data_IF_416538925734
#
_entry.id   IF_416538925734
#
_cell.length_a   1.000
_cell.length_b   1.000
_cell.length_c   1.000
_cell.angle_alpha   90.00
_cell.angle_beta   90.00
_cell.angle_gamma   90.00
#
_symmetry.space_group_name_H-M   'P 1'
#
loop_
_entity.id
_entity.type
_entity.pdbx_description
1 polymer ?
#
# COMPACT_ATOMS: atom_id res chain seq x y z
N UNK A 1 7.21 20.23 4.07
CA UNK A 1 7.35 18.84 3.71
C UNK A 1 5.66 18.56 3.05
N UNK A 2 5.59 17.67 1.37
CA UNK A 2 4.54 17.53 1.04
C UNK A 2 3.62 16.92 1.84
N UNK A 3 2.35 17.53 2.13
CA UNK A 3 1.60 16.84 2.81
C UNK A 3 0.74 15.61 2.00
N UNK A 4 1.22 14.96 1.10
CA UNK A 4 0.59 13.78 0.47
C UNK A 4 1.22 13.02 0.20
N UNK A 5 1.57 11.28 0.02
CA UNK A 5 2.42 10.49 0.08
C UNK A 5 2.99 10.32 -0.65
N UNK A 6 4.33 10.15 -1.05
CA UNK A 6 5.04 10.05 -2.33
C UNK A 6 4.45 8.95 -3.01
N UNK A 7 4.75 9.40 -4.46
CA UNK A 7 4.87 8.61 -5.39
C UNK A 7 5.70 7.23 -5.08
N UNK A 8 5.02 5.71 -5.25
CA UNK A 8 6.24 4.68 -5.23
C UNK A 8 6.02 3.83 -6.81
N UNK A 9 7.16 3.80 -7.03
CA UNK A 9 7.81 3.10 -8.71
C UNK A 9 7.19 1.74 -8.16
N UNK A 10 6.20 1.01 -8.93
CA UNK A 10 5.62 0.45 -9.24
C UNK A 10 6.11 -1.12 -9.34
N UNK A 11 7.59 -1.22 -9.95
CA UNK A 11 8.95 -2.28 -9.98
C UNK A 11 9.13 -2.44 -8.33
N UNK A 12 9.36 -1.71 -7.73
CA UNK A 12 10.11 -1.52 -6.12
C UNK A 12 8.42 -2.00 -5.12
N UNK A 13 7.22 -1.84 -5.77
CA UNK A 13 6.52 -2.32 -5.16
C UNK A 13 6.40 -3.69 -5.33
N UNK A 14 6.60 -4.24 -6.64
CA UNK A 14 6.62 -5.57 -6.71
C UNK A 14 7.93 -6.25 -6.61
N UNK A 15 9.16 -5.46 -6.45
CA UNK A 15 10.27 -5.84 -5.58
C UNK A 15 9.85 -6.29 -3.89
N UNK A 16 9.37 -5.36 -3.27
CA UNK A 16 8.55 -5.66 -1.80
C UNK A 16 7.99 -6.92 -1.87
N UNK A 17 6.78 -7.10 -2.79
CA UNK A 17 5.59 -8.39 -1.98
C UNK A 17 5.94 -9.31 -3.05
N UNK A 18 6.45 -9.16 -4.17
CA UNK A 18 6.78 -10.64 -5.05
C UNK A 18 5.82 -10.59 -6.03
N UNK A 19 5.97 -11.12 -7.32
CA UNK A 19 5.42 -10.44 -8.32
C UNK A 19 3.41 -11.32 -8.33
N UNK A 20 3.42 -12.63 -7.75
CA UNK A 20 2.03 -13.00 -7.76
C UNK A 20 1.45 -11.84 -6.48
N UNK A 21 2.33 -11.36 -5.42
CA UNK A 21 0.93 -10.80 -4.73
C UNK A 21 0.68 -9.29 -5.22
N UNK A 22 1.67 -8.91 -6.14
CA UNK A 22 1.30 -7.97 -6.69
C UNK A 22 0.39 -8.05 -7.74
N UNK A 23 0.41 -8.95 -8.26
CA UNK A 23 -0.74 -9.09 -9.80
C UNK A 23 -2.06 -9.04 -8.94
N UNK A 24 -2.14 -9.11 -7.47
CA UNK A 24 -3.72 -9.84 -6.64
C UNK A 24 -3.79 -8.28 -6.18
N UNK A 25 -2.87 -7.53 -5.99
CA UNK A 25 -2.90 -6.66 -5.49
C UNK A 25 -3.08 -5.20 -6.13
N UNK A 26 -3.09 -5.55 -7.29
CA UNK A 26 -3.23 -4.71 -8.89
C UNK A 26 -4.77 -4.86 -9.01
N UNK A 27 -5.09 -6.33 -8.60
CA UNK A 27 -6.56 -6.25 -9.00
C UNK A 27 -7.47 -5.65 -7.93
N UNK A 28 -6.91 -5.80 -6.12
CA UNK A 28 -7.67 -5.44 -5.18
C UNK A 28 -7.73 -3.77 -5.05
N UNK A 29 -6.87 -3.08 -5.88
CA UNK A 29 -6.30 -1.47 -6.04
C UNK A 29 -8.07 -1.44 -7.01
N UNK A 30 -7.85 -1.41 -7.71
CA UNK A 30 -8.45 -1.22 -9.09
C UNK A 30 -10.38 -2.01 -8.90
N UNK A 31 -10.36 -3.11 -8.11
CA UNK A 31 -11.47 -3.06 -8.05
C UNK A 31 -12.25 -2.39 -6.26
N UNK A 32 -11.30 -1.16 -5.80
CA UNK A 32 -11.89 -0.66 -4.73
C UNK A 32 -12.04 -1.12 -3.42
N UNK A 33 -11.10 -1.85 -3.10
CA UNK A 33 -10.69 -3.18 -2.21
C UNK A 33 -10.65 -1.93 -0.70
N UNK A 34 -9.27 -1.12 -0.94
CA UNK A 34 -8.95 -0.52 -0.08
C UNK A 34 -9.90 0.92 -0.08
N UNK A 35 -10.15 0.81 1.04
CA UNK A 35 -11.54 1.75 1.72
C UNK A 35 -11.41 3.19 2.37
N UNK A 36 -9.92 2.68 3.01
CA UNK A 36 -9.52 4.05 3.94
C UNK A 36 -7.24 3.76 3.66
N UNK A 37 -7.77 5.43 3.47
CA UNK A 37 -5.74 5.26 3.13
C UNK A 37 -5.33 6.49 3.70
N UNK A 38 -4.63 6.89 4.72
CA UNK A 38 -3.68 7.63 5.42
C UNK A 38 -2.50 7.85 5.28
N UNK A 39 -1.57 9.24 4.91
CA UNK A 39 -0.41 9.22 4.90
C UNK A 39 0.05 10.21 6.52
N UNK A 40 0.98 9.67 6.85
CA UNK A 40 1.89 10.50 8.14
C UNK A 40 3.58 10.59 7.41
N UNK A 41 3.46 11.66 7.14
CA UNK A 41 4.50 12.61 6.66
C UNK A 41 5.79 12.28 7.66
N UNK A 42 5.55 12.45 8.98
CA UNK A 42 6.44 12.46 10.29
C UNK A 42 7.29 11.28 10.09
N UNK A 43 6.47 9.86 9.92
CA UNK A 43 7.04 9.01 10.40
C UNK A 43 7.19 7.97 9.37
N UNK A 44 6.48 8.89 8.27
CA UNK A 44 7.14 8.10 6.88
C UNK A 44 5.79 6.44 6.15
N UNK A 45 4.71 6.69 7.45
CA UNK A 45 3.35 5.76 7.39
C UNK A 45 2.71 5.92 6.32
N UNK A 46 2.42 4.61 5.67
CA UNK A 46 0.92 4.74 4.91
C UNK A 46 0.25 3.85 5.58
N UNK A 47 -0.77 4.00 5.98
CA UNK A 47 -1.58 3.18 6.54
C UNK A 47 -3.05 3.16 5.80
N UNK A 48 -3.92 1.87 5.94
CA UNK A 48 -5.20 1.99 5.22
C UNK A 48 -6.01 0.46 5.28
N UNK A 49 -6.92 0.66 4.86
CA UNK A 49 -7.69 -0.28 5.19
C UNK A 49 -8.05 -1.29 3.85
N UNK A 50 -8.40 -2.50 3.59
CA UNK A 50 -8.21 -2.88 2.64
C UNK A 50 -9.21 -4.43 2.77
N UNK A 51 -10.23 -4.18 2.31
CA UNK A 51 -11.04 -5.22 1.90
C UNK A 51 -10.49 -6.84 1.37
N UNK A 52 -10.71 -7.59 1.72
CA UNK A 52 -10.54 -8.91 1.82
C UNK A 52 -11.33 -10.57 1.57
N UNK A 53 -10.74 -11.38 1.82
CA UNK A 53 -11.58 -12.83 1.58
C UNK A 53 -11.89 -13.04 3.12
N UNK A 54 -11.23 -12.41 4.35
CA UNK A 54 -11.82 -12.37 5.85
C UNK A 54 -13.09 -11.95 5.74
N UNK A 55 -13.39 -12.10 6.83
CA UNK A 55 -15.35 -11.97 7.51
C UNK A 55 -14.93 -10.01 8.16
N UNK A 56 -13.72 -9.72 8.03
CA UNK A 56 -13.33 -8.01 8.28
C UNK A 56 -11.99 -7.51 7.53
N UNK A 57 -12.65 -6.53 7.22
CA UNK A 57 -11.36 -5.57 6.18
C UNK A 57 -9.91 -5.85 6.86
N UNK A 58 -8.88 -5.74 6.41
CA UNK A 58 -7.50 -6.02 7.12
C UNK A 58 -6.39 -4.78 7.11
N UNK A 59 -6.22 -4.75 8.53
CA UNK A 59 -5.47 -3.04 8.44
C UNK A 59 -4.20 -3.38 7.72
N UNK A 60 -3.80 -2.44 7.11
CA UNK A 60 -2.70 -2.44 6.73
C UNK A 60 -1.36 -0.99 6.91
N UNK A 61 -0.21 -1.47 7.22
CA UNK A 61 0.70 -0.50 7.07
C UNK A 61 1.52 -0.82 6.03
N UNK A 62 2.43 0.55 6.06
CA UNK A 62 3.77 0.13 4.84
C UNK A 62 4.71 1.32 4.96
N UNK A 63 5.43 0.85 5.40
CA UNK A 63 7.05 2.09 6.03
C UNK A 63 7.43 2.70 4.10
N UNK A 64 7.80 4.11 4.15
CA UNK A 64 8.48 4.78 2.97
C UNK A 64 9.62 5.41 3.01
N UNK A 65 10.67 4.77 2.81
CA UNK A 65 11.94 5.43 3.44
C UNK A 65 12.36 6.70 2.68
N UNK A 66 12.77 7.56 3.35
CA UNK A 66 12.81 8.71 3.13
C UNK A 66 13.80 9.52 2.05
N UNK A 67 14.87 8.76 2.17
CA UNK A 67 15.95 8.96 1.15
C UNK A 67 15.55 8.57 0.13
N UNK A 68 15.10 7.02 -0.74
CA UNK A 68 14.91 6.34 -1.58
C UNK A 68 13.10 6.90 -1.98
N UNK A 69 12.18 7.24 -1.42
CA UNK A 69 11.02 6.77 -1.89
C UNK A 69 10.22 5.57 -2.20
N UNK A 70 11.14 4.52 -1.41
CA UNK A 70 11.03 2.69 -1.89
C UNK A 70 10.15 2.47 -0.30
N UNK A 71 9.20 2.17 -0.64
CA UNK A 71 8.67 0.95 0.35
C UNK A 71 9.62 0.02 0.78
N UNK A 72 9.62 -0.12 2.02
CA UNK A 72 11.08 -0.50 3.01
C UNK A 72 10.42 -1.99 3.43
N UNK A 73 9.18 -2.06 3.60
CA UNK A 73 8.29 -3.30 4.61
C UNK A 73 6.90 -2.63 4.55
N UNK A 74 5.97 -3.57 4.55
CA UNK A 74 4.65 -3.96 5.03
C UNK A 74 3.96 -4.81 5.62
N UNK A 75 3.26 -4.45 7.09
CA UNK A 75 2.62 -5.02 8.04
C UNK A 75 0.75 -4.86 7.43
N UNK A 76 0.73 -6.09 7.33
CA UNK A 76 -0.55 -6.29 7.25
C UNK A 76 -1.38 -7.48 8.76
N UNK A 77 -2.59 -7.20 8.81
CA UNK A 77 -3.69 -8.30 9.58
C UNK A 77 -4.21 -9.10 9.36
N UNK A 78 -3.94 -9.44 7.72
CA UNK A 78 -4.26 -11.01 6.82
C UNK A 78 -3.39 -12.13 7.89
N UNK A 79 -3.84 -13.19 7.31
CA UNK A 79 -2.87 -14.36 7.67
C UNK A 79 -1.71 -14.72 6.85
N UNK A 80 -1.12 -14.14 5.98
CA UNK A 80 0.23 -14.08 5.58
C UNK A 80 1.10 -13.10 6.35
N UNK A 81 0.57 -11.84 7.36
CA UNK A 81 1.13 -11.27 7.93
C UNK A 81 2.10 -10.05 7.23
N UNK A 82 2.86 -10.35 6.41
CA UNK A 82 4.06 -9.64 6.11
C UNK A 82 3.73 -9.18 4.41
N UNK A 83 3.99 -7.83 3.97
CA UNK A 83 4.30 -7.95 2.66
C UNK A 83 3.42 -8.31 1.23
N UNK A 84 2.19 -8.68 1.80
CA UNK A 84 1.54 -9.49 1.08
C UNK A 84 0.76 -8.87 -0.16
N UNK A 85 -0.51 -9.17 -0.66
CA UNK A 85 -1.32 -9.04 -1.64
C UNK A 85 -1.76 -7.06 -1.68
N UNK A 86 -2.72 -7.18 -0.24
CA UNK A 86 -3.03 -5.68 0.62
C UNK A 86 -2.46 -5.12 0.71
N UNK A 87 -1.09 -5.04 0.63
CA UNK A 87 0.53 -4.15 1.09
C UNK A 87 0.27 -3.33 -0.89
N UNK A 88 0.97 -4.57 -1.78
CA UNK A 88 0.58 -4.08 -3.09
C UNK A 88 -0.39 -3.25 -3.63
N UNK A 89 -1.90 -3.32 -3.00
CA UNK A 89 -3.22 -2.31 -3.30
C UNK A 89 -3.49 -1.30 -2.19
N UNK A 90 -2.75 -1.08 -1.11
CA UNK A 90 -2.24 -0.02 -0.54
C UNK A 90 -1.76 0.88 -1.31
N UNK A 91 -0.37 0.67 -1.51
CA UNK A 91 0.80 0.81 -2.30
C UNK A 91 0.40 1.55 -3.20
N UNK A 92 -0.42 0.47 -4.19
CA UNK A 92 -0.90 1.22 -5.74
C UNK A 92 -2.42 2.05 -5.67
N UNK A 93 -3.11 1.55 -4.93
CA UNK A 93 -4.33 3.12 -4.36
C UNK A 93 -3.67 4.59 -3.94
N UNK A 94 -2.74 4.39 -2.80
CA UNK A 94 -2.05 5.45 -2.78
C UNK A 94 -1.47 6.03 -3.87
N UNK A 95 -0.44 5.58 -5.14
CA UNK A 95 -0.54 6.41 -6.14
C UNK A 95 -1.18 7.08 -6.40
N UNK A 96 -2.55 6.34 -7.02
CA UNK A 96 -4.04 6.08 -7.57
C UNK A 96 -4.43 7.50 -7.12
N UNK A 97 -4.93 8.31 -5.58
CA UNK A 97 -4.99 9.31 -5.04
C UNK A 97 -4.12 10.51 -5.16
N UNK A 98 -2.91 9.77 -4.87
CA UNK A 98 -1.98 11.03 -5.18
C UNK A 98 -1.97 11.72 -6.52
N UNK A 99 -2.59 10.92 -7.60
CA UNK A 99 -2.45 11.34 -8.98
C UNK A 99 -4.13 11.89 -8.81
N UNK A 100 -5.19 11.79 -8.44
CA UNK A 100 -6.14 12.61 -8.10
C UNK A 100 -6.15 13.49 -7.14
N UNK A 101 -5.05 13.82 -6.85
CA UNK A 101 -4.96 15.35 -6.01
C UNK A 101 -4.19 16.08 -6.16
N UNK A 102 -4.12 16.01 -7.95
CA UNK A 102 -3.57 16.81 -8.94
C UNK A 102 -3.73 17.64 -9.63
#
# INVERSE_FOLDING_TARGET
MPDAAPMVDITDIQRLVGPTSFQRGLAYSRGGAVIALAWDPATRLLSGTVVGSGPFPYSCRALISAATGKPTSGICTCPVGFDCKHIAALLLQSNTTTLQQL
#
